data_IF_824782208994
#
_entry.id   IF_824782208994
#
_cell.length_a   1.000
_cell.length_b   1.000
_cell.length_c   1.000
_cell.angle_alpha   90.00
_cell.angle_beta   90.00
_cell.angle_gamma   90.00
#
_symmetry.space_group_name_H-M   'P 1'
#
loop_
_entity.id
_entity.type
_entity.pdbx_description
1 polymer ?
#
# COMPACT_ATOMS: atom_id res chain seq x y z
N UNK A 1 -61.99 15.32 -50.61
CA UNK A 1 -62.50 16.09 -48.82
C UNK A 1 -61.15 15.03 -48.52
N UNK A 2 -60.65 14.89 -47.59
CA UNK A 2 -59.28 13.79 -47.00
C UNK A 2 -60.25 12.72 -46.51
N UNK A 3 -60.45 11.47 -46.22
CA UNK A 3 -60.72 10.91 -45.18
C UNK A 3 -59.26 10.13 -44.47
N UNK A 4 -59.65 10.15 -43.37
CA UNK A 4 -58.27 9.27 -42.54
C UNK A 4 -58.28 7.77 -42.49
N UNK A 5 -57.11 7.63 -42.36
CA UNK A 5 -56.83 5.75 -42.16
C UNK A 5 -56.00 5.57 -41.32
N UNK A 6 -55.51 4.54 -40.17
CA UNK A 6 -54.95 4.59 -39.15
C UNK A 6 -53.64 4.37 -39.13
N UNK A 7 -52.70 4.55 -38.08
CA UNK A 7 -51.54 4.21 -38.06
C UNK A 7 -50.82 2.98 -38.40
N UNK A 8 -49.71 2.56 -39.35
CA UNK A 8 -50.02 0.73 -39.57
C UNK A 8 -48.71 0.06 -37.73
N UNK A 9 -49.18 -1.09 -37.78
CA UNK A 9 -48.52 -1.83 -36.67
C UNK A 9 -47.09 -1.96 -37.04
N UNK A 10 -45.83 -1.30 -36.39
CA UNK A 10 -44.68 -2.47 -36.66
C UNK A 10 -44.27 -3.28 -35.65
N UNK A 11 -43.54 -4.56 -36.24
CA UNK A 11 -43.61 -5.50 -35.11
C UNK A 11 -42.15 -5.46 -34.70
N UNK A 12 -42.54 -5.88 -33.17
CA UNK A 12 -40.92 -5.75 -32.46
C UNK A 12 -40.30 -6.93 -32.86
N UNK A 13 -38.79 -6.94 -33.72
CA UNK A 13 -38.27 -7.86 -33.77
C UNK A 13 -37.30 -7.94 -32.30
N UNK A 14 -37.65 -8.99 -32.30
CA UNK A 14 -36.27 -9.13 -30.58
C UNK A 14 -34.48 -9.31 -30.68
N UNK A 15 -33.98 -8.51 -30.21
CA UNK A 15 -32.76 -8.45 -30.17
C UNK A 15 -32.60 -8.98 -28.85
N UNK A 16 -32.06 -10.26 -29.09
CA UNK A 16 -31.66 -11.52 -27.80
C UNK A 16 -30.07 -10.65 -27.40
N UNK A 17 -29.96 -9.40 -26.31
CA UNK A 17 -28.91 -9.08 -26.23
C UNK A 17 -27.86 -10.19 -25.12
N UNK A 18 -26.86 -10.64 -25.74
CA UNK A 18 -26.06 -11.70 -25.17
C UNK A 18 -25.51 -10.95 -23.97
N UNK A 19 -26.58 -11.44 -22.61
CA UNK A 19 -25.68 -10.96 -21.55
C UNK A 19 -24.33 -11.02 -21.26
N UNK A 20 -23.63 -9.67 -21.56
CA UNK A 20 -22.19 -9.55 -20.88
C UNK A 20 -21.94 -10.23 -19.72
N UNK A 21 -21.39 -11.35 -19.21
CA UNK A 21 -20.87 -11.61 -18.26
C UNK A 21 -20.39 -10.88 -17.13
N UNK A 22 -20.94 -9.83 -16.53
CA UNK A 22 -19.47 -9.29 -15.75
C UNK A 22 -18.80 -10.13 -14.63
N UNK A 23 -17.29 -10.06 -15.10
CA UNK A 23 -16.33 -10.50 -14.34
C UNK A 23 -16.62 -10.02 -12.81
N UNK A 24 -17.53 -10.49 -11.97
CA UNK A 24 -17.38 -10.59 -10.50
C UNK A 24 -15.90 -11.11 -10.37
N UNK A 25 -15.01 -9.98 -9.98
CA UNK A 25 -14.05 -10.42 -9.52
C UNK A 25 -14.25 -10.76 -8.34
N UNK A 26 -14.53 -11.95 -7.52
CA UNK A 26 -14.48 -12.38 -6.38
C UNK A 26 -13.01 -12.19 -5.55
N UNK A 27 -13.50 -11.20 -4.62
CA UNK A 27 -11.99 -11.24 -3.56
C UNK A 27 -11.94 -12.28 -2.82
N UNK A 28 -10.55 -12.42 -2.48
CA UNK A 28 -10.67 -13.81 -1.86
C UNK A 28 -11.02 -13.34 -0.58
N UNK A 29 -12.00 -14.22 0.07
CA UNK A 29 -12.58 -14.08 1.68
C UNK A 29 -11.20 -14.63 2.77
N UNK A 30 -10.76 -13.80 3.05
CA UNK A 30 -9.92 -14.71 4.57
C UNK A 30 -10.63 -16.04 5.04
N UNK A 31 -9.73 -16.92 3.99
CA UNK A 31 -10.38 -18.32 5.07
C UNK A 31 -9.25 -18.43 5.99
N UNK A 32 -9.45 -19.47 6.84
CA UNK A 32 -8.69 -19.69 7.92
C UNK A 32 -7.37 -20.45 8.04
N UNK A 33 -6.45 -19.92 6.99
CA UNK A 33 -5.59 -20.43 6.73
C UNK A 33 -4.50 -19.46 5.57
N UNK A 34 -4.53 -18.05 6.05
CA UNK A 34 -3.53 -17.13 5.07
C UNK A 34 -2.49 -16.95 5.84
N UNK A 35 -0.97 -17.20 4.57
CA UNK A 35 0.12 -17.30 5.21
C UNK A 35 0.27 -16.58 6.53
N UNK A 36 1.47 -16.81 7.04
CA UNK A 36 2.08 -16.14 8.01
C UNK A 36 2.39 -14.75 7.38
N UNK A 37 2.02 -13.53 7.62
CA UNK A 37 2.49 -12.04 7.87
C UNK A 37 3.82 -12.32 8.75
N UNK A 38 4.83 -11.52 8.38
CA UNK A 38 6.22 -11.37 9.19
C UNK A 38 7.00 -10.17 9.30
N UNK A 39 7.19 -10.06 10.26
CA UNK A 39 7.67 -8.31 10.09
C UNK A 39 9.55 -8.37 10.56
N UNK A 40 10.04 -7.62 9.81
CA UNK A 40 11.50 -7.69 9.55
C UNK A 40 11.84 -6.32 10.32
N UNK A 41 12.50 -5.89 11.00
CA UNK A 41 13.32 -5.03 11.83
C UNK A 41 14.24 -4.35 10.38
N UNK A 42 14.55 -3.62 9.69
CA UNK A 42 15.33 -2.76 9.23
C UNK A 42 16.20 -2.43 9.67
N UNK A 43 17.71 -2.36 9.70
CA UNK A 43 18.84 -2.06 10.23
C UNK A 43 19.50 -0.83 8.75
N UNK A 44 18.90 0.23 8.55
CA UNK A 44 19.60 1.39 8.25
C UNK A 44 20.91 1.94 8.44
N UNK A 45 22.00 2.25 7.90
CA UNK A 45 23.03 3.19 8.60
C UNK A 45 22.31 3.98 8.95
N UNK A 46 21.69 4.80 8.44
CA UNK A 46 21.10 6.37 9.05
C UNK A 46 19.52 5.94 8.82
N UNK A 47 19.17 6.59 10.27
CA UNK A 47 18.00 6.54 10.71
C UNK A 47 17.35 7.80 11.03
N UNK A 48 16.33 8.44 10.97
CA UNK A 48 15.67 9.61 11.70
C UNK A 48 15.47 9.37 12.88
N UNK A 49 15.48 10.19 13.73
CA UNK A 49 15.04 10.60 15.76
C UNK A 49 14.15 9.62 15.76
N UNK A 50 14.46 9.49 16.60
CA UNK A 50 13.08 8.49 17.73
C UNK A 50 11.80 9.62 18.04
N UNK A 51 10.99 9.03 17.04
CA UNK A 51 9.84 10.29 17.15
C UNK A 51 8.44 9.47 17.19
N UNK A 52 7.16 10.50 17.42
CA UNK A 52 5.84 9.95 17.53
C UNK A 52 5.28 10.96 16.80
N UNK A 53 4.22 10.73 16.02
CA UNK A 53 3.12 11.64 15.35
C UNK A 53 3.92 12.40 14.52
N UNK A 54 4.67 11.88 13.74
CA UNK A 54 5.19 11.85 12.40
C UNK A 54 4.24 11.90 10.89
N UNK A 55 4.23 12.39 9.87
CA UNK A 55 3.30 11.74 9.03
C UNK A 55 4.27 11.17 8.19
N UNK A 56 3.68 10.12 7.93
CA UNK A 56 4.66 9.46 6.39
C UNK A 56 3.46 9.63 5.48
N UNK A 57 4.06 9.60 3.98
CA UNK A 57 3.46 9.22 2.92
C UNK A 57 3.91 8.28 1.90
N UNK A 58 3.20 7.59 1.18
CA UNK A 58 4.08 6.88 0.17
C UNK A 58 3.75 7.35 -1.12
N UNK A 59 4.92 8.22 -1.74
CA UNK A 59 4.85 8.82 -3.36
C UNK A 59 5.48 7.70 -4.22
N UNK A 60 4.18 7.44 -4.68
CA UNK A 60 4.07 5.93 -5.71
C UNK A 60 4.89 6.88 -6.86
N UNK A 61 4.77 7.87 -7.46
CA UNK A 61 5.45 8.28 -8.64
C UNK A 61 6.98 8.02 -8.42
N UNK A 62 7.47 8.23 -7.46
CA UNK A 62 9.02 8.15 -7.10
C UNK A 62 9.47 6.96 -6.12
N UNK A 63 8.43 6.01 -6.29
CA UNK A 63 8.64 4.58 -5.53
C UNK A 63 9.32 5.27 -3.91
N UNK A 64 9.36 6.16 -3.16
CA UNK A 64 9.62 6.73 -2.18
C UNK A 64 8.42 6.99 -0.52
N UNK A 65 8.63 6.52 0.55
CA UNK A 65 7.85 7.02 1.91
C UNK A 65 8.98 8.06 2.18
N UNK A 66 7.75 9.44 2.42
CA UNK A 66 8.26 10.58 2.88
C UNK A 66 7.60 10.43 4.40
N UNK A 67 8.54 10.94 4.93
CA UNK A 67 8.76 11.36 6.72
C UNK A 67 8.64 12.67 6.58
N UNK A 68 7.79 13.30 7.47
CA UNK A 68 8.22 14.83 7.91
C UNK A 68 8.10 14.88 9.22
N UNK A 69 8.72 15.50 9.92
CA UNK A 69 8.78 15.90 11.80
C UNK A 69 7.82 15.12 12.54
N UNK A 70 7.01 15.59 13.48
CA UNK A 70 6.78 14.71 14.51
C UNK A 70 7.65 14.93 15.72
N UNK A 71 7.56 14.64 17.04
CA UNK A 71 7.63 14.96 18.48
C UNK A 71 8.69 13.99 18.43
N UNK A 72 10.12 14.40 18.92
CA UNK A 72 11.29 13.79 19.71
C UNK A 72 11.16 14.21 21.54
N UNK A 73 11.19 13.63 22.27
CA UNK A 73 11.00 13.98 23.43
C UNK A 73 9.80 14.92 23.33
N UNK A 74 10.24 16.33 23.85
CA UNK A 74 9.49 17.33 23.77
C UNK A 74 9.53 18.45 22.53
N UNK A 75 10.50 18.27 22.05
CA UNK A 75 10.83 18.48 20.50
C UNK A 75 10.29 18.48 19.39
N UNK A 76 9.13 19.21 19.00
CA UNK A 76 8.98 19.15 17.19
C UNK A 76 9.85 19.19 16.40
N UNK A 77 9.67 18.39 15.53
CA UNK A 77 10.49 18.43 14.02
C UNK A 77 10.08 19.10 12.66
N UNK A 78 11.14 19.78 12.21
CA UNK A 78 10.63 19.48 11.07
C UNK A 78 11.97 19.21 9.32
N UNK A 79 12.39 18.15 9.87
CA UNK A 79 13.06 17.19 9.00
C UNK A 79 12.18 16.38 7.90
N UNK A 80 12.88 16.60 7.01
CA UNK A 80 12.41 15.58 5.83
C UNK A 80 13.10 14.47 5.21
N UNK A 81 12.81 13.32 5.47
CA UNK A 81 13.63 12.02 5.57
C UNK A 81 12.62 10.91 4.02
N UNK A 82 13.22 10.76 3.49
CA UNK A 82 12.85 9.57 2.71
C UNK A 82 13.37 8.51 2.14
N UNK A 83 12.43 7.31 2.51
CA UNK A 83 12.59 5.59 2.26
C UNK A 83 12.60 5.22 0.84
N UNK A 84 13.65 4.57 0.71
CA UNK A 84 14.02 4.17 -0.94
C UNK A 84 14.09 2.67 -0.98
N UNK A 85 13.15 2.16 0.13
CA UNK A 85 12.95 0.29 0.53
C UNK A 85 14.26 -0.49 0.94
N UNK A 86 15.25 0.56 1.55
CA UNK A 86 16.34 0.13 1.61
C UNK A 86 17.30 1.04 2.69
N UNK A 87 16.93 2.35 2.64
CA UNK A 87 17.86 3.18 3.32
C UNK A 87 16.55 4.87 2.84
N UNK A 88 16.84 5.33 4.55
CA UNK A 88 16.66 6.37 4.88
C UNK A 88 17.78 7.50 4.52
N UNK A 89 16.98 8.67 3.79
CA UNK A 89 17.90 9.87 2.99
C UNK A 89 17.64 10.87 3.65
N UNK A 90 18.25 11.88 4.71
CA UNK A 90 17.66 12.86 5.26
C UNK A 90 17.96 14.63 3.99
N UNK A 91 16.23 15.15 3.63
CA UNK A 91 16.44 15.63 2.33
C UNK A 91 16.77 17.13 2.92
N UNK A 92 17.47 17.79 2.26
CA UNK A 92 17.61 19.67 3.36
C UNK A 92 17.06 20.48 2.32
N UNK A 93 15.91 20.95 2.11
CA UNK A 93 15.05 21.82 0.95
C UNK A 93 15.10 23.09 1.53
N UNK A 94 15.48 24.05 1.13
CA UNK A 94 15.39 25.31 0.91
C UNK A 94 14.16 25.86 1.44
N UNK A 95 12.84 25.47 1.30
CA UNK A 95 12.04 25.58 1.98
C UNK A 95 11.10 24.52 2.78
N UNK A 96 10.89 24.82 3.91
CA UNK A 96 10.09 23.36 4.67
C UNK A 96 9.02 23.70 5.75
N UNK A 97 8.61 23.48 5.95
CA UNK A 97 7.15 23.61 6.61
C UNK A 97 7.82 24.02 8.19
N UNK A 98 7.15 24.73 9.65
CA UNK A 98 7.76 24.66 10.58
C UNK A 98 7.85 23.36 10.91
N UNK A 99 8.38 23.32 12.72
CA UNK A 99 8.19 21.95 13.20
C UNK A 99 7.15 21.77 13.94
N UNK A 100 6.38 20.80 13.76
CA UNK A 100 5.04 20.00 13.56
C UNK A 100 5.18 18.66 14.00
N UNK A 101 3.88 18.37 14.70
CA UNK A 101 3.67 16.98 14.88
C UNK A 101 1.98 17.33 15.10
N UNK A 102 1.39 15.53 14.76
CA UNK A 102 0.01 15.74 15.20
C UNK A 102 -0.73 16.35 14.10
N UNK A 103 -0.28 16.45 12.98
CA UNK A 103 -0.79 17.22 11.22
C UNK A 103 -0.88 15.48 10.64
N UNK A 104 -1.44 15.89 9.69
CA UNK A 104 -1.75 15.34 8.83
C UNK A 104 -1.43 14.87 7.63
N UNK A 105 -0.61 14.57 6.40
CA UNK A 105 -0.13 14.00 5.70
C UNK A 105 -0.20 12.24 4.76
N UNK A 106 -0.60 13.08 3.13
CA UNK A 106 -1.38 12.33 2.12
C UNK A 106 -0.47 12.80 0.80
N UNK A 107 -0.25 11.98 -0.11
CA UNK A 107 0.14 11.56 -1.47
C UNK A 107 -0.92 11.60 -2.99
N UNK A 108 -0.69 12.68 -3.16
CA UNK A 108 -1.69 13.04 -4.38
C UNK A 108 -1.37 12.40 -5.33
N UNK A 109 -1.73 11.24 -5.86
CA UNK A 109 -0.86 10.38 -6.92
C UNK A 109 -1.13 11.35 -8.60
N UNK A 110 -1.92 11.95 -8.64
CA UNK A 110 -1.98 12.85 -9.64
C UNK A 110 -1.45 13.82 -9.97
N UNK A 111 -1.34 14.70 -8.86
CA UNK A 111 -0.02 16.19 -9.02
C UNK A 111 1.23 16.00 -8.77
N UNK A 112 1.31 13.88 -8.21
CA UNK A 112 2.86 13.82 -7.55
C UNK A 112 3.42 14.59 -6.75
N UNK A 113 2.45 14.86 -5.50
CA UNK A 113 2.99 15.29 -4.25
C UNK A 113 2.33 15.08 -3.12
N UNK A 114 3.08 15.12 -2.30
CA UNK A 114 2.78 14.88 -0.96
C UNK A 114 2.18 16.04 0.01
N UNK A 115 1.31 16.22 0.21
CA UNK A 115 0.43 17.22 1.21
C UNK A 115 0.29 16.99 2.42
N UNK A 116 0.39 18.02 3.03
CA UNK A 116 0.47 17.76 4.36
C UNK A 116 -0.40 19.47 4.99
N UNK A 117 -1.30 19.25 5.92
CA UNK A 117 -2.17 20.02 6.79
C UNK A 117 -2.25 19.90 7.86
N UNK A 118 -1.68 21.11 8.21
CA UNK A 118 -1.13 21.15 10.21
C UNK A 118 -1.05 22.24 10.72
N UNK A 119 -0.30 22.79 11.91
CA UNK A 119 0.35 23.94 11.71
C UNK A 119 1.43 24.11 13.02
N UNK A 120 1.98 24.76 13.68
CA UNK A 120 3.15 25.01 14.55
C UNK A 120 2.91 24.89 15.64
N UNK A 121 1.55 25.65 16.13
CA UNK A 121 0.17 25.64 17.23
C UNK A 121 -0.54 25.96 17.07
N UNK A 122 -1.70 25.31 18.07
CA UNK A 122 -2.79 25.70 18.35
C UNK A 122 -3.67 26.89 18.46
N UNK A 123 -2.94 27.92 18.28
CA UNK A 123 -3.48 29.23 17.88
C UNK A 123 -2.80 29.82 16.49
N UNK A 124 -2.22 29.16 15.49
CA UNK A 124 -2.06 29.31 13.98
C UNK A 124 -3.69 28.95 13.18
N UNK A 125 -3.96 29.38 11.63
CA UNK A 125 -4.62 28.93 11.05
C UNK A 125 -3.97 27.64 10.39
N UNK A 126 -5.15 26.67 10.14
CA UNK A 126 -4.48 25.54 9.54
C UNK A 126 -3.43 26.17 8.12
N UNK A 127 -2.60 25.33 8.22
CA UNK A 127 -1.52 25.72 6.89
C UNK A 127 -1.80 24.36 6.11
N UNK A 128 -1.76 24.77 4.67
CA UNK A 128 -1.79 23.59 3.62
C UNK A 128 0.09 23.89 3.09
N UNK A 129 0.87 22.02 2.95
CA UNK A 129 1.79 22.47 2.26
C UNK A 129 2.28 21.45 1.31
N UNK A 130 2.89 21.41 0.03
CA UNK A 130 2.87 20.62 -0.61
C UNK A 130 4.60 19.97 -1.10
N UNK A 131 5.00 18.64 -0.89
CA UNK A 131 6.39 18.40 -1.47
C UNK A 131 6.24 17.59 -2.87
N UNK A 132 7.45 18.39 -3.30
CA UNK A 132 7.37 18.08 -5.06
C UNK A 132 8.24 16.72 -4.85
N UNK A 133 9.33 16.35 -4.09
CA UNK A 133 10.34 15.59 -4.16
C UNK A 133 11.52 16.08 -4.05
N UNK A 134 11.73 17.68 -4.45
CA UNK A 134 12.61 18.26 -4.16
C UNK A 134 12.27 19.78 -3.12
N UNK A 135 11.52 20.20 -2.72
CA UNK A 135 11.54 21.17 -2.35
C UNK A 135 9.74 21.19 -1.49
N UNK A 136 9.70 21.91 -0.55
CA UNK A 136 8.37 22.06 0.13
C UNK A 136 7.48 23.64 -0.53
N UNK A 137 6.48 23.45 -0.76
CA UNK A 137 6.17 24.69 -1.01
C UNK A 137 4.72 25.13 -0.46
N UNK A 138 4.26 26.63 0.53
CA UNK A 138 3.54 26.94 1.05
C UNK A 138 2.24 27.11 0.25
N UNK A 139 1.29 26.74 0.95
CA UNK A 139 0.05 27.53 -0.05
C UNK A 139 -1.14 28.03 0.83
N UNK A 140 -1.71 29.42 0.43
CA UNK A 140 -2.82 29.59 0.79
C UNK A 140 -3.80 29.49 -0.08
N UNK A 141 -4.91 28.52 0.56
CA UNK A 141 -6.22 28.31 0.03
C UNK A 141 -6.89 29.22 0.43
N UNK A 142 -8.00 29.54 -0.61
CA UNK A 142 -9.22 30.75 -0.21
C UNK A 142 -10.22 30.31 0.86
N UNK A 143 -10.15 28.95 1.03
CA UNK A 143 -11.19 27.99 1.69
C UNK A 143 -9.83 26.99 2.40
N UNK A 144 -10.11 27.34 3.83
CA UNK A 144 -9.17 26.48 4.38
C UNK A 144 -9.90 25.72 5.89
N UNK A 145 -9.82 24.37 6.24
CA UNK A 145 -10.16 23.50 7.44
C UNK A 145 -9.68 24.93 8.30
N UNK A 146 -10.17 25.25 9.66
CA UNK A 146 -9.81 25.19 11.29
C UNK A 146 -8.41 24.24 11.25
N UNK A 147 -7.91 25.28 12.19
CA UNK A 147 -6.55 24.23 12.42
C UNK A 147 -7.15 22.85 13.70
N UNK A 148 -6.25 21.90 13.34
CA UNK A 148 -6.74 20.95 14.00
C UNK A 148 -5.89 19.72 14.34
N UNK A 149 -5.43 19.08 15.43
CA UNK A 149 -4.21 17.89 15.31
C UNK A 149 -5.70 16.69 15.87
N UNK A 150 -4.54 15.64 15.41
CA UNK A 150 -5.03 14.21 15.52
C UNK A 150 -6.01 14.01 14.75
N UNK A 151 -6.42 14.33 14.08
CA UNK A 151 -7.03 14.28 12.51
C UNK A 151 -6.80 12.79 11.43
N UNK A 152 -7.36 12.69 11.08
CA UNK A 152 -6.85 11.81 9.69
C UNK A 152 -7.14 11.77 8.16
N UNK A 153 -6.53 12.17 7.26
CA UNK A 153 -6.44 12.37 6.05
C UNK A 153 -5.35 11.22 4.96
N UNK A 154 -6.49 11.15 3.95
CA UNK A 154 -6.25 10.17 2.91
C UNK A 154 -6.45 10.71 1.44
N UNK A 155 -5.75 10.39 0.71
CA UNK A 155 -6.14 10.41 -0.72
C UNK A 155 -6.70 9.44 -1.72
N UNK A 156 -8.40 9.89 -2.20
CA UNK A 156 -9.32 9.33 -2.95
C UNK A 156 -9.12 9.31 -4.23
N UNK A 157 -8.11 8.39 -4.81
CA UNK A 157 -7.55 8.29 -5.87
C UNK A 157 -8.44 8.34 -7.29
N UNK A 158 -10.16 7.38 -6.83
CA UNK A 158 -11.07 7.43 -7.55
C UNK A 158 -11.69 8.81 -8.02
N UNK A 159 -11.29 10.11 -7.14
CA UNK A 159 -12.09 11.21 -7.14
C UNK A 159 -11.07 12.32 -7.53
N UNK A 160 -9.53 11.79 -7.16
CA UNK A 160 -8.69 12.88 -7.39
C UNK A 160 -8.65 13.62 -6.20
N UNK A 161 -9.24 13.66 -4.93
CA UNK A 161 -9.48 14.40 -3.75
C UNK A 161 -8.79 14.35 -2.47
N UNK A 162 -8.18 15.04 -1.64
CA UNK A 162 -8.06 14.29 -0.22
C UNK A 162 -9.42 14.79 0.91
N UNK A 163 -9.34 13.43 1.45
CA UNK A 163 -10.22 13.45 2.52
C UNK A 163 -9.55 13.96 4.01
N UNK A 164 -10.43 14.38 4.44
CA UNK A 164 -10.09 15.11 5.99
C UNK A 164 -11.07 14.91 7.12
N UNK A 165 -11.10 14.30 7.76
CA UNK A 165 -11.77 13.79 8.98
C UNK A 165 -11.38 14.16 10.29
N UNK A 166 -12.68 14.94 10.73
CA UNK A 166 -12.50 14.75 12.15
C UNK A 166 -11.42 15.38 13.09
N UNK A 167 -10.59 15.42 14.21
CA UNK A 167 -9.70 16.17 14.92
C UNK A 167 -9.99 17.13 16.05
N UNK A 168 -9.24 17.37 16.63
CA UNK A 168 -9.11 18.12 18.01
C UNK A 168 -9.28 19.59 17.63
N UNK A 169 -10.00 20.82 18.07
CA UNK A 169 -10.15 21.96 16.99
C UNK A 169 -9.57 22.81 18.76
N UNK A 170 -9.26 23.86 18.63
CA UNK A 170 -9.23 24.93 20.41
C UNK A 170 -7.86 24.07 21.03
N UNK A 171 -7.71 24.52 21.81
CA UNK A 171 -6.97 24.89 22.68
C UNK A 171 -6.83 24.47 24.11
N UNK A 172 -6.24 23.64 25.36
CA UNK A 172 -6.15 23.79 26.52
C UNK A 172 -7.80 23.42 26.56
N UNK A 173 -8.38 24.57 28.04
CA UNK A 173 -10.12 23.75 28.26
C UNK A 173 -10.71 23.88 27.18
N UNK A 174 -10.64 24.18 26.10
CA UNK A 174 -11.23 24.94 24.70
C UNK A 174 -11.23 23.95 23.69
N UNK A 175 -10.59 22.66 23.96
CA UNK A 175 -9.90 21.82 22.46
C UNK A 175 -11.61 21.01 23.06
N UNK A 176 -11.45 20.45 21.60
CA UNK A 176 -13.24 19.94 21.39
C UNK A 176 -12.97 19.24 19.61
N UNK A 177 -13.10 17.67 20.00
CA UNK A 177 -13.34 16.71 18.88
C UNK A 177 -14.40 17.32 18.04
N UNK A 178 -14.13 17.01 16.12
CA UNK A 178 -15.41 17.74 15.50
C UNK A 178 -15.09 16.66 14.92
N UNK A 179 -16.30 16.68 13.61
CA UNK A 179 -16.77 15.18 13.06
C UNK A 179 -16.67 15.80 11.51
N UNK A 180 -16.26 17.16 11.14
CA UNK A 180 -16.52 17.88 9.89
C UNK A 180 -15.81 16.96 8.89
N UNK A 181 -16.38 16.85 7.70
CA UNK A 181 -15.42 16.28 6.49
C UNK A 181 -15.26 17.53 5.23
N UNK A 182 -13.86 17.37 5.18
CA UNK A 182 -13.20 18.28 4.17
C UNK A 182 -12.76 17.47 2.70
N UNK A 183 -12.64 18.31 2.09
CA UNK A 183 -12.28 17.64 0.42
C UNK A 183 -11.00 18.98 0.28
N UNK A 184 -10.13 18.80 -0.28
CA UNK A 184 -9.48 19.06 -1.12
C UNK A 184 -8.62 18.33 -2.60
N UNK A 185 -9.31 19.95 -3.13
CA UNK A 185 -8.88 19.75 -5.00
C UNK A 185 -8.01 19.69 -5.55
N UNK A 186 -6.84 20.22 -4.84
CA UNK A 186 -5.56 20.44 -5.68
C UNK A 186 -5.39 21.90 -5.31
N UNK A 187 -6.39 23.11 -5.12
CA UNK A 187 -6.47 23.89 -4.72
C UNK A 187 -7.27 24.70 -3.55
N UNK A 188 -7.96 24.43 -3.41
CA UNK A 188 -8.79 24.95 -2.16
C UNK A 188 -9.41 23.55 -1.85
N UNK A 189 -9.56 23.95 -0.18
CA UNK A 189 -11.18 23.07 0.86
C UNK A 189 -12.02 23.30 0.35
N UNK A 190 -12.70 22.38 0.90
CA UNK A 190 -14.41 22.23 1.18
C UNK A 190 -14.76 21.23 1.76
N UNK A 191 -16.15 22.09 2.83
CA UNK A 191 -16.52 21.40 3.90
C UNK A 191 -17.49 20.54 3.28
N UNK A 192 -17.34 19.21 3.31
CA UNK A 192 -18.48 18.32 2.65
C UNK A 192 -19.79 18.79 3.58
N UNK A 193 -21.13 18.88 2.96
CA UNK A 193 -22.05 18.66 4.04
C UNK A 193 -22.94 17.40 3.73
N UNK A 194 -22.57 16.33 5.12
CA UNK A 194 -22.81 15.10 4.62
C UNK A 194 -24.12 14.97 6.18
N UNK A 195 -25.51 13.93 5.38
CA UNK A 195 -26.31 13.89 5.93
C UNK A 195 -26.39 12.95 7.54
N UNK A 196 -25.19 11.95 7.02
CA UNK A 196 -24.73 11.18 7.94
C UNK A 196 -23.09 10.45 8.15
N UNK A 197 -22.59 10.56 9.40
CA UNK A 197 -21.50 10.80 9.61
C UNK A 197 -21.00 10.15 10.65
N UNK A 198 -20.04 10.07 11.27
CA UNK A 198 -18.94 9.25 12.38
C UNK A 198 -19.39 10.45 13.48
N UNK A 199 -19.59 10.16 14.58
CA UNK A 199 -19.56 11.44 15.84
C UNK A 199 -17.97 11.44 15.81
N UNK A 200 -18.12 13.10 16.54
CA UNK A 200 -16.72 13.85 16.47
C UNK A 200 -15.79 12.87 17.06
N UNK A 201 -14.93 12.97 17.03
CA UNK A 201 -13.50 12.23 17.61
C UNK A 201 -12.16 12.25 16.60
N UNK A 202 -11.16 11.96 17.59
CA UNK A 202 -9.44 12.30 16.87
C UNK A 202 -8.67 10.47 17.40
N UNK A 203 -7.50 10.94 17.27
CA UNK A 203 -7.02 9.83 16.88
C UNK A 203 -7.00 8.76 16.25
N UNK A 204 -8.53 8.59 15.47
CA UNK A 204 -8.59 7.24 14.73
C UNK A 204 -7.98 7.38 13.35
N UNK A 205 -8.25 6.26 12.53
CA UNK A 205 -7.58 5.95 11.63
C UNK A 205 -8.12 5.75 10.11
N UNK A 206 -7.45 6.33 9.12
CA UNK A 206 -8.21 6.36 8.09
C UNK A 206 -7.42 5.82 7.09
N UNK A 207 -7.52 5.06 5.95
CA UNK A 207 -7.14 4.89 4.99
C UNK A 207 -7.82 4.76 3.36
N UNK A 208 -7.48 4.58 2.26
CA UNK A 208 -8.21 4.56 0.67
C UNK A 208 -7.80 3.15 0.77
N UNK A 209 -9.19 2.63 0.53
CA UNK A 209 -9.37 1.08 0.04
C UNK A 209 -9.58 0.98 -1.65
N UNK A 210 -8.64 1.10 -2.25
CA UNK A 210 -8.00 1.48 -3.74
C UNK A 210 -9.36 0.96 -4.45
N UNK A 211 -9.29 -0.68 -3.98
CA UNK A 211 -10.03 -1.49 -5.19
C UNK A 211 -11.50 -1.88 -4.80
N UNK A 212 -11.82 -0.66 -3.78
CA UNK A 212 -13.47 -1.09 -4.01
C UNK A 212 -13.84 0.90 -3.01
N UNK A 213 -12.73 1.46 -4.31
CA UNK A 213 -12.83 3.04 -3.75
C UNK A 213 -14.02 3.65 -2.85
N UNK A 214 -13.25 3.57 -1.67
CA UNK A 214 -13.83 3.66 -0.04
C UNK A 214 -12.70 3.99 0.84
N UNK A 215 -12.79 5.10 1.72
CA UNK A 215 -12.50 5.39 2.41
C UNK A 215 -12.76 4.70 3.78
N UNK A 216 -11.92 4.29 4.73
CA UNK A 216 -12.29 3.14 5.12
C UNK A 216 -11.45 4.10 6.75
N UNK A 217 -12.40 4.07 8.04
CA UNK A 217 -12.41 4.68 9.29
C UNK A 217 -12.54 3.07 10.46
N UNK A 218 -11.47 3.65 11.22
CA UNK A 218 -11.86 2.77 12.46
C UNK A 218 -11.37 3.29 13.90
N UNK A 219 -12.48 3.12 14.81
CA UNK A 219 -12.05 4.16 15.78
C UNK A 219 -11.33 5.19 16.52
N UNK A 220 -11.08 5.64 16.94
CA UNK A 220 -10.10 6.71 17.51
C UNK A 220 -11.10 7.13 19.13
N UNK A 221 -11.13 8.11 19.52
CA UNK A 221 -11.31 8.79 20.87
C UNK A 221 -12.58 9.99 20.88
N UNK A 222 -13.59 10.19 21.89
CA UNK A 222 -14.91 11.17 21.55
C UNK A 222 -14.35 12.21 22.33
N UNK A 223 -13.64 12.19 22.99
CA UNK A 223 -12.62 13.24 24.36
C UNK A 223 -11.38 13.34 24.15
N UNK A 224 -10.68 14.83 24.26
CA UNK A 224 -9.49 14.73 23.37
C UNK A 224 -8.76 14.51 24.65
N UNK A 225 -8.86 14.12 25.73
CA UNK A 225 -8.02 13.32 26.79
C UNK A 225 -7.54 12.08 26.56
N UNK A 226 -8.49 11.43 25.37
CA UNK A 226 -7.94 10.03 24.99
C UNK A 226 -9.33 9.40 25.55
N UNK A 227 -10.40 9.29 26.00
CA UNK A 227 -11.26 8.91 26.99
C UNK A 227 -12.22 8.91 25.86
N UNK A 228 -13.78 7.85 25.60
CA UNK A 228 -14.42 7.22 24.91
C UNK A 228 -13.90 6.41 23.62
N UNK A 229 -13.27 5.80 23.70
CA UNK A 229 -12.28 4.89 22.79
C UNK A 229 -13.60 3.95 21.88
N UNK A 230 -13.45 4.32 20.97
CA UNK A 230 -14.11 3.36 19.67
C UNK A 230 -13.34 2.29 19.14
N UNK A 231 -14.33 1.61 18.63
CA UNK A 231 -14.31 -0.04 17.58
C UNK A 231 -14.93 0.04 16.46
N UNK A 232 -15.43 1.08 16.00
CA UNK A 232 -16.38 1.21 14.95
C UNK A 232 -16.04 1.47 13.43
N UNK A 233 -16.42 0.83 12.98
CA UNK A 233 -16.01 0.83 11.00
C UNK A 233 -16.65 1.90 10.29
N UNK A 234 -16.52 2.80 9.81
CA UNK A 234 -17.15 3.40 8.97
C UNK A 234 -16.23 3.52 7.47
N UNK A 235 -17.10 3.86 5.97
CA UNK A 235 -16.85 3.99 4.97
C UNK A 235 -17.08 5.52 4.46
N UNK A 236 -16.23 6.08 4.19
CA UNK A 236 -16.84 6.63 3.06
C UNK A 236 -16.68 6.54 0.98
N UNK A 237 -17.60 7.13 0.79
CA UNK A 237 -18.09 6.94 -0.81
C UNK A 237 -17.84 7.89 -1.22
N UNK A 238 -17.67 9.28 -1.33
CA UNK A 238 -17.47 10.05 -1.50
C UNK A 238 -18.51 11.22 -1.69
N UNK A 239 -19.38 10.53 -1.29
CA UNK A 239 -21.10 12.14 -0.48
C UNK A 239 -21.07 11.75 0.75
N UNK A 240 -20.98 10.32 1.00
CA UNK A 240 -21.94 9.96 2.56
C UNK A 240 -20.97 8.82 3.33
N UNK A 241 -20.80 8.91 4.62
CA UNK A 241 -20.18 8.28 5.10
C UNK A 241 -21.55 6.98 5.84
N UNK A 242 -21.30 5.76 5.59
CA UNK A 242 -21.72 4.63 6.10
C UNK A 242 -21.22 3.91 7.29
N UNK A 243 -22.17 3.45 8.51
CA UNK A 243 -21.61 2.53 9.20
C UNK A 243 -21.55 1.14 9.01
N UNK A 244 -20.53 0.34 8.88
CA UNK A 244 -20.68 -1.05 9.18
C UNK A 244 -20.56 -1.81 10.29
N UNK A 245 -21.06 -2.89 9.82
CA UNK A 245 -21.65 -3.67 11.75
C UNK A 245 -20.66 -5.24 10.91
N UNK A 246 -19.38 -5.30 10.87
CA UNK A 246 -18.65 -6.57 10.93
C UNK A 246 -19.11 -7.66 12.03
N UNK A 247 -18.89 -9.08 11.38
CA UNK A 247 -19.30 -9.92 12.54
C UNK A 247 -17.96 -9.80 13.44
N UNK A 248 -16.67 -9.42 13.00
CA UNK A 248 -15.34 -9.94 13.71
C UNK A 248 -14.68 -8.29 13.22
N UNK A 249 -14.58 -7.75 14.40
CA UNK A 249 -13.45 -6.45 14.38
C UNK A 249 -12.81 -6.63 15.39
N UNK A 250 -11.33 -5.94 15.66
CA UNK A 250 -10.60 -5.37 16.80
C UNK A 250 -11.31 -4.84 18.07
N UNK A 251 -10.46 -4.80 18.91
CA UNK A 251 -11.01 -3.91 20.37
C UNK A 251 -10.94 -2.37 19.71
N UNK A 252 -11.92 -1.85 20.58
CA UNK A 252 -11.51 -0.46 20.43
C UNK A 252 -10.37 0.35 20.63
N UNK A 253 -9.80 1.06 20.36
CA UNK A 253 -8.37 1.50 19.92
C UNK A 253 -8.27 2.68 19.69
N UNK A 254 -7.44 3.77 20.05
CA UNK A 254 -6.97 4.77 19.09
C UNK A 254 -5.52 5.12 18.84
N UNK A 255 -4.94 6.02 18.03
CA UNK A 255 -3.78 6.00 17.55
C UNK A 255 -2.88 4.61 17.28
N UNK A 256 -3.71 4.13 16.11
CA UNK A 256 -3.12 2.98 16.07
C UNK A 256 -2.60 3.14 14.69
N UNK A 257 -1.64 2.38 13.56
CA UNK A 257 -1.30 2.62 12.58
C UNK A 257 -2.04 1.60 11.43
N UNK A 258 -2.86 2.58 10.26
CA UNK A 258 -3.24 1.64 9.06
C UNK A 258 -2.96 2.53 7.84
N UNK A 259 -2.77 1.28 6.96
CA UNK A 259 -2.76 1.44 5.40
C UNK A 259 -3.42 0.63 4.47
N UNK A 260 -3.81 1.02 3.39
CA UNK A 260 -3.86 0.45 2.52
C UNK A 260 -3.02 -0.73 1.56
N UNK A 261 -3.36 -1.93 1.93
CA UNK A 261 -2.14 -2.84 0.95
C UNK A 261 -2.57 -3.04 -0.36
N UNK A 262 -2.26 -2.73 -1.49
CA UNK A 262 -2.50 -2.55 -2.94
C UNK A 262 -2.59 -3.92 -3.24
N UNK A 263 -1.49 -4.67 -3.01
CA UNK A 263 -1.20 -5.79 -3.65
C UNK A 263 -2.35 -7.06 -3.48
N UNK A 264 -2.63 -7.03 -1.49
CA UNK A 264 -3.31 -7.72 -1.08
C UNK A 264 -5.09 -7.79 -1.76
N UNK A 265 -4.83 -6.07 -2.24
CA UNK A 265 -6.47 -5.43 -1.87
C UNK A 265 -7.20 -5.75 -0.39
N UNK A 266 -6.60 -5.52 0.81
CA UNK A 266 -6.68 -5.42 2.36
C UNK A 266 -6.46 -3.44 2.89
N UNK A 267 -7.40 -3.59 3.79
CA UNK A 267 -6.19 -2.29 4.84
C UNK A 267 -5.95 -3.08 6.11
N UNK A 268 -4.79 -2.54 6.17
CA UNK A 268 -4.32 -3.59 7.42
C UNK A 268 -4.22 -2.44 8.34
N UNK A 269 -4.18 -3.29 9.93
CA UNK A 269 -4.37 -2.26 10.35
C UNK A 269 -2.75 -2.77 11.93
N UNK A 270 -2.42 -1.70 12.57
CA UNK A 270 -1.35 -2.29 13.62
C UNK A 270 -1.55 -1.39 14.69
N UNK A 271 -1.22 -2.18 15.92
CA UNK A 271 -1.18 -1.65 17.23
C UNK A 271 -2.39 -0.60 17.62
N UNK A 272 -1.79 0.46 17.90
CA UNK A 272 -2.84 1.48 19.37
C UNK A 272 -2.44 1.01 20.51
N UNK A 273 -4.00 1.67 21.42
CA UNK A 273 -3.96 1.95 22.63
C UNK A 273 -5.72 1.93 22.67
N UNK A 274 -5.94 0.61 23.93
CA UNK A 274 -7.27 0.75 23.92
C UNK A 274 -7.04 1.60 25.59
N UNK A 275 -8.00 1.45 26.38
CA UNK A 275 -8.31 1.91 27.42
C UNK A 275 -7.57 1.61 28.51
N UNK A 276 -6.38 0.80 28.51
CA UNK A 276 -6.04 -0.12 29.98
C UNK A 276 -4.70 -0.52 29.00
N UNK A 277 -4.47 -0.18 27.86
CA UNK A 277 -2.65 -0.90 27.43
C UNK A 277 -2.50 -0.34 25.81
N UNK A 278 -1.03 -0.63 25.60
CA UNK A 278 -0.71 -0.40 24.48
C UNK A 278 -0.98 -1.82 24.06
N UNK A 279 -1.17 -1.90 22.42
CA UNK A 279 -1.99 -2.83 21.45
C UNK A 279 -0.45 -3.29 20.58
N UNK A 280 -0.18 -4.60 20.13
CA UNK A 280 0.10 -5.32 19.22
C UNK A 280 0.14 -5.90 18.63
N UNK A 281 -1.28 -5.88 18.34
CA UNK A 281 -1.84 -6.98 17.32
C UNK A 281 -2.15 -6.40 16.15
N UNK A 282 -2.52 -7.01 14.53
CA UNK A 282 -2.18 -6.91 13.64
C UNK A 282 -3.75 -7.25 13.17
N UNK A 283 -4.20 -7.00 12.45
CA UNK A 283 -5.66 -7.01 11.80
C UNK A 283 -5.87 -6.41 9.76
N UNK A 284 -5.84 -7.31 9.26
CA UNK A 284 -6.48 -6.84 7.94
C UNK A 284 -8.16 -6.96 7.89
N UNK A 285 -8.52 -5.79 6.89
CA UNK A 285 -10.09 -5.80 6.50
C UNK A 285 -10.26 -6.00 5.12
N UNK A 286 -11.37 -6.92 4.67
CA UNK A 286 -11.07 -7.13 3.19
C UNK A 286 -12.42 -6.29 2.71
N UNK A 287 -13.16 -5.60 3.27
CA UNK A 287 -14.06 -4.47 2.59
C UNK A 287 -15.44 -5.14 3.40
N UNK A 288 -15.61 -6.51 3.82
CA UNK A 288 -16.83 -6.99 4.66
C UNK A 288 -16.63 -7.13 6.19
N UNK A 289 -15.74 -7.78 6.71
CA UNK A 289 -15.00 -8.27 7.56
C UNK A 289 -13.71 -7.70 8.25
N UNK A 290 -13.41 -7.72 9.32
CA UNK A 290 -12.07 -8.07 9.99
C UNK A 290 -11.50 -9.08 10.25
N UNK A 291 -10.03 -9.60 9.78
CA UNK A 291 -9.43 -10.91 10.42
C UNK A 291 -8.00 -10.19 10.94
N UNK A 292 -8.08 -11.18 12.42
CA UNK A 292 -7.07 -11.07 12.93
C UNK A 292 -5.39 -11.96 12.33
N UNK A 293 -4.83 -11.09 12.20
CA UNK A 293 -3.63 -11.33 11.30
C UNK A 293 -2.32 -12.14 12.80
N UNK A 294 -2.21 -13.65 12.04
CA UNK A 294 -0.89 -14.04 12.55
C UNK A 294 0.64 -13.85 12.31
N UNK A 295 1.13 -13.25 13.16
CA UNK A 295 2.58 -12.91 12.42
C UNK A 295 3.60 -13.58 13.61
N UNK A 296 4.41 -14.16 12.93
CA UNK A 296 5.25 -14.97 13.38
C UNK A 296 6.74 -14.44 13.95
N UNK A 297 7.34 -13.22 13.86
CA UNK A 297 7.49 -11.97 14.54
C UNK A 297 6.88 -10.63 14.13
N UNK A 298 6.82 -10.07 15.30
CA UNK A 298 5.85 -8.74 15.37
C UNK A 298 6.55 -7.71 16.18
N UNK A 299 6.44 -6.00 16.26
CA UNK A 299 6.87 -5.51 16.62
C UNK A 299 6.15 -5.21 18.35
N UNK A 300 7.02 -4.87 19.23
CA UNK A 300 6.45 -4.65 20.86
C UNK A 300 5.31 -3.72 20.46
N UNK A 301 4.16 -3.76 21.51
CA UNK A 301 2.99 -3.32 21.41
C UNK A 301 2.90 -1.63 21.25
N UNK A 302 2.41 -0.91 20.42
CA UNK A 302 2.85 0.81 20.23
C UNK A 302 1.74 0.97 19.69
N UNK A 303 2.19 2.74 19.73
CA UNK A 303 0.77 3.91 19.71
C UNK A 303 1.47 5.17 18.49
N UNK A 304 0.92 5.81 18.07
CA UNK A 304 1.54 7.24 17.25
C UNK A 304 2.47 6.82 16.83
N UNK A 305 2.97 5.87 16.46
CA UNK A 305 3.99 5.33 15.26
C UNK A 305 3.01 5.75 13.62
N UNK A 306 3.73 5.70 12.51
CA UNK A 306 2.89 5.90 11.49
C UNK A 306 3.40 4.91 10.12
N UNK A 307 2.05 4.26 9.79
CA UNK A 307 1.96 3.15 8.43
C UNK A 307 1.92 3.94 7.23
N UNK A 308 3.13 3.48 6.45
CA UNK A 308 2.61 3.39 5.09
C UNK A 308 3.40 2.58 4.04
N UNK A 309 2.33 2.18 3.15
CA UNK A 309 2.99 0.98 2.13
C UNK A 309 4.20 1.38 0.86
N UNK A 310 4.64 0.65 0.52
CA UNK A 310 6.22 0.77 0.09
C UNK A 310 5.97 0.08 -1.66
N UNK A 311 7.29 0.49 -2.25
CA UNK A 311 7.13 -0.19 -3.71
C UNK A 311 7.52 -1.41 -3.63
N UNK A 312 7.91 -2.07 -2.71
CA UNK A 312 8.15 -3.14 -2.60
C UNK A 312 7.71 -4.50 -2.21
N UNK A 313 6.31 -4.00 -1.94
CA UNK A 313 5.37 -4.69 -1.24
C UNK A 313 5.19 -5.22 -0.14
N UNK A 314 5.53 -3.65 0.47
CA UNK A 314 5.83 -4.18 2.52
C UNK A 314 5.27 -2.67 2.88
N UNK A 315 4.31 -3.09 3.67
CA UNK A 315 3.93 -1.76 4.55
C UNK A 315 5.45 -1.29 5.58
N UNK A 316 5.25 -0.08 5.80
CA UNK A 316 6.62 0.61 6.41
C UNK A 316 6.05 0.80 7.62
N UNK A 317 6.33 0.44 8.91
CA UNK A 317 6.20 1.14 10.33
C UNK A 317 7.50 1.93 10.60
N UNK A 318 7.28 2.91 11.56
CA UNK A 318 7.94 3.99 11.44
C UNK A 318 7.92 4.39 13.17
N UNK A 319 8.44 4.44 13.57
CA UNK A 319 8.69 4.99 15.00
C UNK A 319 7.56 4.74 15.87
N UNK A 320 6.85 5.66 16.88
CA UNK A 320 5.85 6.15 17.74
C UNK A 320 6.65 5.43 19.14
N UNK A 321 5.62 5.28 20.35
CA UNK A 321 5.70 4.88 21.43
C UNK A 321 5.38 3.49 21.78
N UNK A 322 6.63 2.72 22.54
CA UNK A 322 6.34 1.29 22.10
C UNK A 322 6.97 0.70 23.53
N UNK A 323 5.56 -0.44 24.11
CA UNK A 323 5.86 -0.93 25.34
C UNK A 323 4.33 -1.80 25.85
N UNK A 324 4.96 -2.63 25.30
CA UNK A 324 3.64 -3.69 26.06
C UNK A 324 3.34 -3.23 27.88
N UNK A 325 1.93 -4.35 28.08
CA UNK A 325 1.82 -4.11 29.25
C UNK A 325 2.88 -4.66 30.44
N UNK A 326 3.01 -4.23 31.77
CA UNK A 326 4.69 -4.15 32.60
C UNK A 326 5.88 -4.56 31.73
N UNK A 327 5.73 -3.58 30.98
CA UNK A 327 7.31 -3.00 30.19
C UNK A 327 7.29 -1.71 30.06
N UNK A 328 8.53 -0.75 30.48
CA UNK A 328 8.38 0.84 30.53
C UNK A 328 8.52 1.25 29.09
N UNK A 329 7.35 2.08 28.85
CA UNK A 329 7.40 2.68 27.14
C UNK A 329 8.55 3.15 26.95
N UNK A 330 8.88 3.27 25.89
CA UNK A 330 9.86 3.78 25.08
C UNK A 330 9.85 4.93 23.73
N UNK A 331 10.34 5.65 23.49
CA UNK A 331 9.91 6.28 22.10
C UNK A 331 11.09 5.82 20.87
N UNK A 332 10.38 4.85 20.18
CA UNK A 332 11.39 3.99 18.89
C UNK A 332 11.80 5.08 18.48
N UNK A 333 13.06 4.77 17.70
CA UNK A 333 13.59 4.82 16.44
C UNK A 333 13.59 3.73 15.17
N UNK A 334 12.72 3.06 15.51
CA UNK A 334 13.03 1.73 14.66
C UNK A 334 12.14 2.09 13.51
N UNK A 335 12.15 1.25 12.51
CA UNK A 335 11.87 1.14 11.21
C UNK A 335 11.46 -0.76 10.79
N UNK A 336 10.20 -1.15 10.64
CA UNK A 336 9.93 -2.45 10.40
C UNK A 336 9.10 -2.58 9.05
N UNK A 337 8.98 -3.60 8.50
CA UNK A 337 8.40 -3.86 7.21
C UNK A 337 7.87 -5.05 7.49
N UNK A 338 6.15 -4.78 7.35
CA UNK A 338 5.45 -6.16 7.13
C UNK A 338 5.38 -6.79 5.86
N UNK A 339 5.99 -7.78 5.56
CA UNK A 339 6.33 -8.37 4.42
C UNK A 339 5.18 -9.17 4.85
N UNK A 340 4.34 -9.45 3.25
CA UNK A 340 3.26 -10.28 3.12
C UNK A 340 3.78 -11.75 2.95
N UNK A 341 2.66 -12.88 2.92
CA UNK A 341 3.17 -14.21 2.77
C UNK A 341 3.06 -14.51 1.74
N UNK A 342 4.00 -14.20 0.53
CA UNK A 342 4.30 -14.22 -0.76
C UNK A 342 3.00 -15.44 -0.92
N UNK A 343 2.76 -15.05 -2.24
CA UNK A 343 1.55 -15.70 -3.09
C UNK A 343 2.62 -17.09 -3.78
N UNK A 344 2.40 -18.38 -3.28
CA UNK A 344 3.39 -19.58 -4.15
C UNK A 344 2.61 -19.55 -5.62
N UNK A 345 3.94 -19.13 -6.17
CA UNK A 345 4.05 -18.73 -7.62
C UNK A 345 4.36 -20.38 -8.14
N UNK A 346 3.85 -20.78 -9.04
CA UNK A 346 3.92 -22.08 -9.86
C UNK A 346 5.06 -21.83 -11.06
N UNK A 347 6.22 -22.82 -11.13
CA UNK A 347 7.01 -22.66 -12.51
C UNK A 347 6.59 -23.96 -13.30
N UNK A 348 6.93 -24.09 -14.30
CA UNK A 348 6.81 -24.48 -15.48
C UNK A 348 8.38 -24.37 -16.81
N UNK A 349 8.17 -26.06 -17.05
CA UNK A 349 9.63 -25.76 -18.12
C UNK A 349 8.60 -25.96 -19.38
N UNK A 350 9.46 -25.39 -20.01
CA UNK A 350 9.89 -25.46 -22.46
C UNK A 350 10.56 -26.23 -22.42
N UNK A 351 10.69 -27.29 -23.35
CA UNK A 351 11.70 -28.51 -23.69
C UNK A 351 12.18 -27.67 -25.01
N UNK A 352 13.51 -27.77 -24.81
CA UNK A 352 14.57 -27.48 -26.14
C UNK A 352 14.70 -28.08 -26.90
N UNK A 353 14.69 -27.66 -28.17
CA UNK A 353 15.49 -27.94 -29.70
C UNK A 353 16.44 -27.27 -30.30
N UNK A 354 17.87 -27.43 -30.18
CA UNK A 354 18.58 -26.74 -30.19
C UNK A 354 19.49 -27.32 -31.38
N UNK A 355 20.36 -26.53 -32.09
CA UNK A 355 21.72 -27.19 -33.26
C UNK A 355 22.98 -26.61 -32.18
N UNK A 356 23.73 -27.87 -32.67
CA UNK A 356 25.21 -27.86 -32.34
C UNK A 356 25.95 -26.36 -32.63
N UNK A 357 26.73 -26.07 -32.22
CA UNK A 357 27.28 -24.38 -32.40
C UNK A 357 26.17 -23.29 -33.39
N UNK A 358 24.85 -23.25 -32.75
CA UNK A 358 24.15 -22.21 -32.89
C UNK A 358 23.23 -22.05 -31.72
N UNK A 359 23.24 -20.74 -31.39
CA UNK A 359 22.47 -20.00 -30.37
C UNK A 359 21.05 -20.49 -30.94
N UNK A 360 20.80 -21.17 -29.55
CA UNK A 360 19.30 -20.83 -28.93
C UNK A 360 18.75 -19.47 -28.37
N UNK A 361 17.80 -19.01 -28.84
CA UNK A 361 17.14 -17.63 -27.91
C UNK A 361 15.73 -17.88 -28.24
N UNK A 362 15.02 -18.29 -27.05
CA UNK A 362 13.61 -18.34 -26.77
C UNK A 362 13.18 -18.85 -25.44
N UNK A 363 11.82 -18.56 -25.12
CA UNK A 363 11.05 -19.45 -24.05
C UNK A 363 11.64 -20.48 -23.60
N UNK A 364 12.26 -20.74 -22.55
CA UNK A 364 12.97 -22.23 -21.66
C UNK A 364 11.69 -22.73 -20.60
N UNK A 365 10.66 -21.85 -19.95
CA UNK A 365 9.47 -21.68 -19.04
C UNK A 365 9.33 -20.76 -19.01
N UNK A 366 7.99 -20.73 -17.68
CA UNK A 366 7.10 -20.03 -17.19
C UNK A 366 6.71 -19.67 -16.10
N UNK A 367 6.56 -18.75 -15.00
CA UNK A 367 6.08 -18.43 -13.99
C UNK A 367 4.74 -18.37 -13.72
N UNK A 368 3.98 -18.44 -13.15
CA UNK A 368 2.30 -18.25 -12.91
C UNK A 368 2.56 -17.97 -11.48
N UNK A 369 2.20 -16.38 -10.99
CA UNK A 369 1.82 -16.02 -10.22
C UNK A 369 0.43 -15.59 -9.86
N UNK A 370 -0.22 -15.88 -8.48
CA UNK A 370 -1.75 -15.19 -8.33
C UNK A 370 -1.86 -13.89 -8.24
N UNK A 371 -0.79 -13.47 -7.91
CA UNK A 371 -0.80 -12.17 -7.74
C UNK A 371 -1.11 -11.05 -9.04
N UNK A 372 -2.24 -10.35 -8.95
CA UNK A 372 -2.35 -9.91 -10.90
C UNK A 372 -1.68 -8.38 -10.58
N UNK A 373 -0.73 -8.11 -9.18
CA UNK A 373 -0.24 -7.05 -9.74
C UNK A 373 1.39 -7.12 -9.18
N UNK A 374 1.63 -8.81 -9.84
CA UNK A 374 2.77 -8.82 -10.10
C UNK A 374 3.48 -8.53 -11.36
N UNK A 375 4.80 -8.10 -11.33
CA UNK A 375 5.97 -7.52 -12.86
C UNK A 375 6.88 -8.09 -12.45
N UNK A 376 6.87 -8.36 -14.10
CA UNK A 376 8.70 -9.05 -14.15
C UNK A 376 10.11 -9.02 -13.23
N UNK A 377 9.78 -7.38 -12.91
CA UNK A 377 10.88 -7.16 -12.18
C UNK A 377 10.82 -7.48 -10.64
N UNK A 378 9.95 -8.40 -10.67
CA UNK A 378 9.70 -9.31 -9.20
C UNK A 378 10.41 -10.16 -8.91
N UNK A 379 10.93 -10.62 -10.15
CA UNK A 379 11.32 -12.32 -10.25
C UNK A 379 12.35 -12.02 -10.37
N UNK A 380 13.64 -13.01 -10.04
CA UNK A 380 15.10 -13.40 -10.95
C UNK A 380 15.00 -14.90 -11.50
N UNK A 381 15.74 -15.23 -12.25
CA UNK A 381 15.90 -17.02 -12.25
C UNK A 381 17.82 -17.21 -12.76
N UNK A 382 17.92 -18.41 -12.24
CA UNK A 382 19.26 -18.62 -12.76
C UNK A 382 19.13 -19.94 -13.14
N UNK A 383 20.06 -19.80 -14.23
CA UNK A 383 20.25 -21.26 -15.39
C UNK A 383 21.51 -21.95 -15.27
N UNK A 384 20.96 -23.10 -15.34
CA UNK A 384 22.16 -24.00 -15.19
C UNK A 384 21.92 -25.27 -16.61
N UNK A 385 22.64 -24.84 -17.69
CA UNK A 385 22.54 -25.74 -19.48
C UNK A 385 22.85 -26.89 -19.33
N UNK A 386 23.49 -27.47 -18.46
CA UNK A 386 24.35 -29.07 -18.23
C UNK A 386 25.28 -29.66 -18.92
N UNK A 387 25.79 -28.50 -19.52
CA UNK A 387 26.98 -28.30 -20.20
C UNK A 387 28.21 -27.09 -19.32
N UNK A 388 28.02 -26.88 -17.74
CA UNK A 388 28.17 -26.38 -17.63
C UNK A 388 28.31 -24.52 -17.60
N UNK A 389 27.56 -24.53 -18.43
CA UNK A 389 27.10 -22.89 -18.67
C UNK A 389 26.47 -22.48 -17.60
N UNK A 390 26.18 -21.33 -17.51
CA UNK A 390 25.34 -20.41 -16.31
C UNK A 390 24.62 -19.40 -17.30
N UNK A 391 23.54 -19.02 -16.78
CA UNK A 391 22.99 -17.01 -17.50
C UNK A 391 21.96 -16.96 -15.92
N UNK A 392 22.10 -16.07 -15.77
CA UNK A 392 21.10 -15.14 -14.38
C UNK A 392 20.05 -14.05 -15.62
N UNK A 393 19.24 -14.19 -14.91
CA UNK A 393 17.85 -13.39 -15.69
C UNK A 393 17.51 -12.25 -14.03
N UNK A 394 17.01 -11.14 -14.49
CA UNK A 394 17.50 -10.24 -16.01
C UNK A 394 18.86 -10.14 -15.99
N UNK A 395 19.43 -10.45 -16.87
CA UNK A 395 21.21 -10.16 -17.55
C UNK A 395 21.15 -10.04 -19.35
N UNK A 396 22.19 -10.34 -19.56
CA UNK A 396 22.96 -10.56 -20.85
C UNK A 396 22.75 -11.96 -21.34
N UNK A 397 21.62 -12.01 -21.77
CA UNK A 397 20.78 -13.31 -22.84
C UNK A 397 19.78 -14.00 -22.34
N UNK A 398 19.52 -13.08 -20.72
CA UNK A 398 18.08 -13.42 -20.84
C UNK A 398 17.23 -12.60 -20.01
N UNK A 399 15.98 -12.66 -19.97
CA UNK A 399 15.24 -11.68 -19.52
C UNK A 399 13.42 -12.17 -19.62
N UNK A 400 12.94 -11.82 -18.23
CA UNK A 400 11.86 -12.60 -17.95
C UNK A 400 10.26 -11.34 -19.06
N UNK A 401 9.49 -12.11 -19.58
CA UNK A 401 8.74 -10.99 -20.14
C UNK A 401 7.07 -11.26 -20.02
N UNK A 402 6.73 -10.61 -19.56
CA UNK A 402 5.09 -10.20 -19.09
C UNK A 402 4.13 -11.55 -20.43
N UNK A 403 3.46 -12.43 -20.21
CA UNK A 403 2.22 -13.54 -20.98
C UNK A 403 1.25 -12.88 -21.53
N UNK A 404 1.00 -11.55 -21.06
CA UNK A 404 -0.20 -11.45 -21.51
C UNK A 404 -1.50 -11.32 -20.41
N UNK A 405 -1.17 -12.48 -19.61
CA UNK A 405 -2.26 -12.48 -18.27
C UNK A 405 -1.11 -11.93 -17.02
N UNK A 406 -2.08 -11.15 -15.72
CA UNK A 406 -2.07 -10.70 -14.68
C UNK A 406 -1.18 -11.94 -14.39
N UNK A 407 -0.09 -11.47 -13.94
CA UNK A 407 0.81 -12.31 -12.89
C UNK A 407 1.29 -13.54 -13.68
N UNK A 408 1.50 -13.88 -14.82
CA UNK A 408 2.30 -14.32 -15.64
C UNK A 408 3.37 -14.05 -16.34
N UNK A 409 5.23 -14.99 -16.33
CA UNK A 409 5.84 -14.27 -17.19
C UNK A 409 6.00 -15.38 -17.97
N UNK A 410 7.26 -15.44 -19.07
CA UNK A 410 7.97 -16.09 -19.58
C UNK A 410 9.55 -16.33 -19.30
N UNK A 411 10.33 -17.03 -19.40
CA UNK A 411 11.75 -16.76 -19.19
C UNK A 411 12.11 -17.13 -20.43
N UNK A 412 12.98 -16.11 -21.19
CA UNK A 412 13.41 -15.96 -22.45
C UNK A 412 14.78 -15.95 -22.44
N UNK A 413 16.03 -17.24 -22.68
CA UNK A 413 17.29 -17.07 -22.57
C UNK A 413 18.02 -17.47 -23.73
N UNK A 414 19.30 -17.12 -23.93
CA UNK A 414 20.09 -17.66 -25.41
C UNK A 414 21.59 -18.32 -24.66
N UNK A 415 21.44 -19.91 -25.71
CA UNK A 415 22.60 -20.41 -24.94
C UNK A 415 23.37 -21.22 -26.53
N UNK A 416 24.45 -21.49 -26.36
CA UNK A 416 24.93 -21.91 -27.35
C UNK A 416 26.05 -23.64 -27.10
N UNK A 417 25.43 -24.23 -27.24
CA UNK A 417 25.80 -25.76 -26.94
C UNK A 417 27.12 -26.44 -28.05
N UNK A 418 28.17 -26.60 -27.77
CA UNK A 418 29.29 -26.74 -28.53
C UNK A 418 28.99 -28.20 -29.25
N UNK A 419 28.67 -29.16 -28.44
CA UNK A 419 28.27 -30.83 -28.68
C UNK A 419 26.62 -31.28 -29.19
N UNK A 420 26.62 -31.73 -29.74
CA UNK A 420 25.17 -32.63 -29.91
C UNK A 420 25.14 -33.46 -28.41
N UNK A 421 23.69 -33.83 -28.59
CA UNK A 421 23.38 -34.45 -26.98
C UNK A 421 22.18 -34.05 -26.30
N UNK A 422 21.81 -34.90 -25.46
CA UNK A 422 20.72 -34.44 -24.34
C UNK A 422 21.02 -33.95 -23.42
N UNK A 423 20.68 -32.58 -22.84
CA UNK A 423 21.63 -31.76 -21.60
C UNK A 423 20.23 -31.98 -20.63
N UNK A 424 20.46 -31.60 -19.31
CA UNK A 424 19.06 -31.27 -18.52
C UNK A 424 19.37 -29.83 -18.09
N UNK A 425 18.76 -28.88 -18.10
CA UNK A 425 18.75 -27.67 -17.86
C UNK A 425 18.41 -27.59 -16.96
N UNK A 426 18.64 -27.21 -15.62
CA UNK A 426 18.02 -26.87 -14.82
C UNK A 426 17.99 -25.21 -14.30
N UNK A 427 16.56 -24.87 -13.98
CA UNK A 427 16.22 -23.60 -13.79
C UNK A 427 15.76 -23.48 -11.97
N UNK A 428 16.36 -22.65 -11.32
CA UNK A 428 15.93 -21.90 -9.90
C UNK A 428 14.88 -20.51 -10.58
N UNK A 429 14.12 -20.39 -9.65
CA UNK A 429 13.63 -18.72 -9.69
C UNK A 429 13.51 -17.92 -8.46
N UNK A 430 13.76 -17.18 -8.24
CA UNK A 430 12.93 -16.31 -6.91
C UNK A 430 12.50 -15.13 -6.87
N UNK A 431 11.31 -14.82 -6.44
CA UNK A 431 10.97 -13.77 -6.07
C UNK A 431 11.38 -12.57 -5.07
N UNK A 432 11.36 -11.45 -5.49
CA UNK A 432 12.15 -10.24 -4.65
C UNK A 432 11.30 -10.47 -3.05
N UNK A 433 9.91 -11.00 -2.90
CA UNK A 433 9.09 -11.01 -1.42
C UNK A 433 9.92 -12.18 -1.15
N UNK A 434 10.76 -13.08 -1.23
CA UNK A 434 11.34 -14.45 -0.43
C UNK A 434 11.11 -15.50 -1.30
N UNK A 435 9.75 -15.91 -1.86
CA UNK A 435 9.35 -17.01 -2.30
C UNK A 435 10.51 -18.07 -3.03
N UNK A 436 10.70 -18.95 -2.92
CA UNK A 436 11.79 -19.52 -3.76
C UNK A 436 10.90 -20.72 -4.38
N UNK A 437 10.52 -20.99 -5.59
CA UNK A 437 9.72 -22.22 -6.37
C UNK A 437 11.20 -23.29 -6.42
N UNK A 438 10.52 -24.35 -6.21
CA UNK A 438 11.39 -25.69 -6.22
C UNK A 438 11.85 -25.24 -8.09
N UNK A 439 13.33 -25.54 -8.10
CA UNK A 439 13.48 -25.74 -9.39
C UNK A 439 13.14 -26.63 -10.04
N UNK A 440 12.79 -26.28 -11.46
CA UNK A 440 12.43 -27.03 -12.20
C UNK A 440 13.59 -27.60 -13.37
N UNK A 441 13.62 -28.74 -14.00
CA UNK A 441 14.73 -29.37 -15.23
C UNK A 441 13.52 -28.96 -16.42
N UNK A 442 14.68 -28.52 -17.70
CA UNK A 442 13.92 -29.01 -18.96
C UNK A 442 15.10 -29.63 -19.85
N UNK A 443 14.47 -30.20 -20.60
CA UNK A 443 15.26 -31.04 -21.49
C UNK A 443 15.83 -30.28 -22.69
N UNK A 444 17.21 -30.40 -23.02
CA UNK A 444 17.73 -30.00 -24.32
C UNK A 444 17.87 -31.00 -25.41
N UNK A 445 18.02 -30.79 -26.26
CA UNK A 445 17.61 -31.78 -27.22
C UNK A 445 18.51 -30.78 -28.60
N UNK A 446 19.66 -31.59 -28.62
CA UNK A 446 20.95 -30.93 -29.66
C UNK A 446 21.17 -31.51 -30.41
N UNK A 447 20.39 -31.30 -31.55
CA UNK A 447 20.65 -31.83 -33.53
C UNK A 447 22.32 -31.81 -33.69
N UNK A 448 22.75 -32.41 -34.23
CA UNK A 448 23.84 -32.05 -35.12
C UNK A 448 23.44 -30.82 -36.12
N UNK A 449 24.55 -30.03 -36.58
CA UNK A 449 24.12 -28.92 -37.48
C UNK A 449 24.01 -29.23 -38.72
N UNK A 450 23.00 -29.19 -39.82
CA UNK A 450 23.35 -29.44 -41.39
C UNK A 450 24.19 -29.61 -41.55
N UNK A 451 25.07 -30.37 -42.05
CA UNK A 451 26.19 -30.41 -42.72
C UNK A 451 26.09 -29.69 -44.03
N UNK A 452 26.97 -28.39 -44.18
CA UNK A 452 26.71 -27.74 -45.25
C UNK A 452 27.86 -28.69 -46.15
N UNK A 453 27.19 -28.89 -47.44
CA UNK A 453 28.04 -29.44 -48.37
C UNK A 453 29.12 -28.59 -49.06
#
# INVERSE_FOLDING_TARGET
MRRMLPPSRRALAAFSVLGSAGLSLLLPTLGAGAGSYDWTQASPSQSPAPRYAAGTAYDSGRGMTVLFGGISGTSALNDTWEWDGARWIQRTPAVYPPAMGQFVMAYDAVRRVTVLFGAESNTNPGETWEWDGSNWAHLSPATSPPMRMDGAMVYDANRDRMVLFGGVVGSGLTASPVADTWEWNGTTWNQMTVTVSPQARSNHMMSFDAARARVVLFGGNTQPDGVGVLSDTWEWDGANWTQLTPALSPSARRNAAIDYDSTQGLTLLFGGADPTALLGDAWAWDGTNWAALSTASTPGCRFRGSLAFTSLRQNLLVGGWAGCPGTAEVLAADTWHLNQPDAVYQTSGIAITARKNVAFNGAIGAIADSDPLATAGDYSASITWGDGGTTNCPGPGCTLVADGSPGAFSIHAAHTWARQGTYTVTVSTADLGGYVAAPFTVRANVRAGDLSK
#
